data_IF_119371758403
#
_entry.id   IF_119371758403
#
_cell.length_a   1.000
_cell.length_b   1.000
_cell.length_c   1.000
_cell.angle_alpha   90.00
_cell.angle_beta   90.00
_cell.angle_gamma   90.00
#
_symmetry.space_group_name_H-M   'P 1'
#
loop_
_entity.id
_entity.type
_entity.pdbx_description
1 polymer ?
#
# COMPACT_ATOMS: atom_id res chain seq x y z
N UNK A 1 5.06 23.21 -13.92
CA UNK A 1 4.26 21.74 -13.87
C UNK A 1 5.68 20.90 -13.73
N UNK A 2 5.67 20.30 -12.46
CA UNK A 2 7.20 18.59 -12.20
C UNK A 2 7.12 18.31 -13.40
N UNK A 3 8.73 17.55 -13.70
CA UNK A 3 8.89 16.63 -14.70
C UNK A 3 9.29 15.58 -14.28
N UNK A 4 10.19 15.90 -13.00
CA UNK A 4 10.76 15.08 -12.50
C UNK A 4 10.78 14.90 -11.08
N UNK A 5 10.87 13.42 -10.57
CA UNK A 5 10.82 13.24 -9.21
C UNK A 5 12.19 12.51 -8.80
N UNK A 6 12.84 12.70 -7.73
CA UNK A 6 13.83 12.20 -6.88
C UNK A 6 13.73 11.74 -5.75
N UNK A 7 13.84 10.70 -5.63
CA UNK A 7 13.96 9.88 -4.65
C UNK A 7 15.98 9.62 -3.61
N UNK A 8 15.76 9.71 -2.58
CA UNK A 8 16.75 9.29 -2.05
C UNK A 8 16.84 8.75 -0.42
N UNK A 9 17.65 7.82 -0.72
CA UNK A 9 17.65 6.57 0.23
C UNK A 9 18.68 6.88 1.31
N UNK A 10 18.85 6.23 2.30
CA UNK A 10 19.82 6.25 3.30
C UNK A 10 19.78 6.70 4.32
N UNK A 11 20.40 7.10 5.33
CA UNK A 11 20.58 7.26 6.26
C UNK A 11 21.09 9.29 6.50
N UNK A 12 21.98 9.56 5.32
CA UNK A 12 22.82 10.31 4.75
C UNK A 12 22.34 10.78 3.11
N UNK A 13 21.33 10.30 2.35
CA UNK A 13 21.09 10.69 0.88
C UNK A 13 22.26 9.88 0.24
N UNK A 14 22.20 8.68 0.07
CA UNK A 14 23.82 8.13 -0.15
C UNK A 14 23.84 7.95 -1.54
N UNK A 15 22.37 7.22 -1.99
CA UNK A 15 21.71 6.76 -2.64
C UNK A 15 20.58 7.43 -3.54
N UNK A 16 20.07 7.82 -4.90
CA UNK A 16 19.17 8.10 -5.29
C UNK A 16 18.58 7.77 -7.05
N UNK A 17 17.32 7.64 -6.48
CA UNK A 17 16.96 7.22 -7.92
C UNK A 17 15.41 8.18 -8.50
N UNK A 18 15.99 8.29 -9.86
CA UNK A 18 15.07 10.15 -10.38
C UNK A 18 14.00 8.75 -11.53
N UNK A 19 12.87 9.75 -11.58
CA UNK A 19 11.94 9.33 -12.15
C UNK A 19 11.31 10.40 -13.41
N UNK A 20 10.42 10.37 -14.33
CA UNK A 20 10.19 11.04 -15.39
C UNK A 20 8.57 10.86 -15.01
N UNK A 21 7.72 11.97 -14.31
CA UNK A 21 6.65 12.18 -14.41
C UNK A 21 5.47 11.77 -15.46
N UNK A 22 4.69 11.45 -15.73
CA UNK A 22 4.20 11.34 -17.07
C UNK A 22 3.02 12.15 -17.24
N UNK A 23 3.41 12.61 -18.66
CA UNK A 23 2.10 13.45 -19.39
C UNK A 23 1.23 13.38 -19.53
N UNK A 24 0.02 12.63 -18.34
CA UNK A 24 -1.29 12.40 -18.19
C UNK A 24 -1.94 13.28 -17.38
N UNK A 25 -2.75 13.81 -16.98
CA UNK A 25 -3.46 14.59 -16.75
C UNK A 25 -3.54 14.32 -14.91
N UNK A 26 -3.75 12.93 -14.65
CA UNK A 26 -3.76 12.32 -13.14
C UNK A 26 -1.92 12.24 -13.09
N UNK A 27 -1.27 12.03 -13.21
CA UNK A 27 0.20 12.26 -12.82
C UNK A 27 0.39 13.73 -12.47
N UNK A 28 -0.29 14.68 -13.30
CA UNK A 28 -0.07 15.91 -12.79
C UNK A 28 -0.68 16.56 -11.82
N UNK A 29 -1.98 15.87 -12.16
CA UNK A 29 -2.66 16.22 -10.23
C UNK A 29 -1.86 15.44 -9.09
N UNK A 30 -1.81 13.96 -9.48
CA UNK A 30 -0.63 13.30 -8.12
C UNK A 30 0.79 14.42 -7.77
N UNK A 31 1.27 14.78 -8.99
CA UNK A 31 2.83 15.67 -8.70
C UNK A 31 2.38 16.70 -7.73
N UNK A 32 1.08 17.72 -8.24
CA UNK A 32 1.03 18.58 -7.18
C UNK A 32 0.58 18.32 -6.32
N UNK A 33 -0.08 16.95 -5.51
CA UNK A 33 -0.89 16.51 -4.52
C UNK A 33 0.45 16.10 -3.55
N UNK A 34 1.98 15.30 -4.40
CA UNK A 34 3.15 15.41 -3.52
C UNK A 34 4.01 16.64 -3.26
N UNK A 35 3.68 17.35 -4.25
CA UNK A 35 4.49 19.06 -4.26
C UNK A 35 3.50 19.30 -2.49
N UNK A 36 2.42 19.43 -2.46
CA UNK A 36 1.92 20.05 -1.27
C UNK A 36 1.95 19.42 -0.04
N UNK A 37 2.13 17.70 -0.25
CA UNK A 37 2.75 17.22 0.93
C UNK A 37 4.37 18.07 1.30
N UNK A 38 5.22 17.74 0.19
CA UNK A 38 6.67 17.89 0.84
C UNK A 38 6.74 19.94 1.22
N UNK A 39 5.56 20.89 0.69
CA UNK A 39 5.63 22.14 1.03
C UNK A 39 5.11 22.28 2.32
N UNK A 40 4.09 21.41 3.06
CA UNK A 40 3.40 21.66 4.42
C UNK A 40 4.39 20.87 5.60
N UNK A 41 5.44 19.70 4.58
CA UNK A 41 6.06 18.85 5.41
C UNK A 41 5.61 17.97 6.04
N UNK A 42 4.55 17.40 5.61
CA UNK A 42 3.84 15.94 5.91
C UNK A 42 4.99 14.92 6.22
N UNK A 43 4.94 14.07 7.03
CA UNK A 43 5.99 12.84 7.47
C UNK A 43 5.15 12.16 6.42
N UNK A 44 6.72 11.23 6.28
CA UNK A 44 6.70 9.86 5.59
C UNK A 44 5.84 9.27 6.94
N UNK A 45 5.07 8.21 6.83
CA UNK A 45 4.38 7.56 7.61
C UNK A 45 5.59 6.09 8.14
N UNK A 46 6.23 5.35 7.30
CA UNK A 46 7.11 4.41 7.41
C UNK A 46 8.46 4.95 6.57
N UNK A 47 9.49 4.99 6.32
CA UNK A 47 10.35 5.39 5.76
C UNK A 47 11.60 3.81 4.92
N UNK A 48 10.67 2.89 5.78
CA UNK A 48 11.64 1.31 5.35
C UNK A 48 10.54 0.55 5.14
N UNK A 49 9.55 0.98 4.31
CA UNK A 49 8.77 -0.02 3.72
C UNK A 49 8.78 -0.18 2.41
N UNK A 50 9.73 -1.40 2.51
CA UNK A 50 10.61 -1.75 1.09
C UNK A 50 10.13 -3.56 1.87
N UNK A 51 9.46 -4.13 0.66
CA UNK A 51 8.93 -5.77 0.90
C UNK A 51 10.05 -6.30 -0.33
N UNK A 52 10.44 -7.83 0.17
CA UNK A 52 10.68 -8.74 -0.87
C UNK A 52 12.39 -7.97 -1.12
N UNK A 53 13.00 -7.38 -0.40
CA UNK A 53 14.13 -6.81 -1.09
C UNK A 53 15.68 -7.54 -0.52
N UNK A 54 14.90 -8.41 0.31
CA UNK A 54 16.32 -9.18 0.79
C UNK A 54 15.66 -10.43 1.47
N UNK A 55 16.06 -11.54 1.51
CA UNK A 55 16.08 -13.03 1.76
C UNK A 55 14.46 -13.21 2.92
N UNK A 56 13.72 -13.54 2.08
CA UNK A 56 12.43 -13.94 3.08
C UNK A 56 12.74 -14.61 4.45
N UNK A 57 13.94 -15.07 5.01
CA UNK A 57 14.28 -15.54 6.40
C UNK A 57 14.50 -14.43 7.36
N UNK A 58 15.17 -13.34 6.55
CA UNK A 58 15.41 -12.13 7.26
C UNK A 58 14.47 -11.20 7.38
N UNK A 59 12.91 -10.93 6.55
CA UNK A 59 11.88 -9.98 6.48
C UNK A 59 11.12 -11.04 7.07
N UNK A 60 11.07 -12.15 7.29
CA UNK A 60 9.88 -13.35 8.08
C UNK A 60 10.40 -12.48 9.57
N UNK A 61 11.84 -12.99 10.13
CA UNK A 61 12.45 -12.46 11.55
C UNK A 61 12.19 -11.22 11.76
N UNK A 62 12.32 -10.22 10.73
CA UNK A 62 12.14 -8.74 10.84
C UNK A 62 10.43 -8.40 11.57
N UNK A 63 9.73 -8.78 10.89
CA UNK A 63 8.22 -8.36 10.64
C UNK A 63 7.81 -9.60 11.38
N UNK A 64 8.20 -10.26 12.30
CA UNK A 64 7.71 -10.92 13.20
C UNK A 64 8.28 -10.54 15.00
N UNK A 65 9.36 -10.09 14.33
CA UNK A 65 10.13 -8.53 15.94
C UNK A 65 9.04 -7.75 15.40
N UNK A 66 8.85 -6.74 14.84
CA UNK A 66 8.21 -5.70 14.95
C UNK A 66 6.96 -5.90 15.05
N UNK A 67 5.78 -6.78 14.38
CA UNK A 67 4.77 -7.36 15.06
C UNK A 67 4.33 -7.14 16.52
N UNK A 68 5.29 -8.14 17.28
CA UNK A 68 5.34 -8.74 18.43
C UNK A 68 5.78 -6.69 19.30
N UNK A 69 6.43 -6.31 18.93
CA UNK A 69 6.68 -5.02 19.71
C UNK A 69 5.88 -4.14 19.76
N UNK A 70 4.82 -3.89 18.63
CA UNK A 70 3.57 -3.74 18.44
C UNK A 70 2.60 -4.02 19.22
N UNK A 71 2.28 -4.99 19.31
CA UNK A 71 1.61 -5.76 20.57
C UNK A 71 2.00 -5.63 21.84
N UNK A 72 3.05 -5.23 22.09
CA UNK A 72 3.65 -5.28 23.73
C UNK A 72 3.30 -3.75 23.99
N UNK A 73 3.75 -2.84 22.74
CA UNK A 73 3.26 -0.95 23.18
C UNK A 73 1.79 -1.42 23.12
N UNK A 74 1.36 -1.94 22.36
CA UNK A 74 -0.36 -1.81 22.76
C UNK A 74 -1.04 -2.02 23.87
N UNK A 75 -0.36 -3.49 24.76
CA UNK A 75 -1.08 -4.04 25.84
C UNK A 75 -0.22 -3.55 27.00
N UNK A 76 0.97 -2.78 26.86
CA UNK A 76 1.35 -2.03 27.97
C UNK A 76 0.42 -0.57 28.57
N UNK A 77 -0.24 -0.33 26.98
CA UNK A 77 -1.14 1.20 27.20
C UNK A 77 -2.51 0.25 27.98
N UNK A 78 -3.36 -0.63 27.33
CA UNK A 78 -4.46 -1.36 27.26
C UNK A 78 -4.23 -2.41 26.64
N UNK A 79 -4.91 -3.83 27.61
CA UNK A 79 -4.26 -5.32 27.16
C UNK A 79 -5.59 -5.91 26.64
N UNK A 80 -5.57 -5.23 25.20
CA UNK A 80 -6.71 -5.37 24.02
C UNK A 80 -6.30 -6.46 23.43
N UNK A 81 -4.33 -7.20 23.03
CA UNK A 81 -4.71 -8.54 22.33
C UNK A 81 -3.98 -9.41 22.69
N UNK A 82 -4.51 -10.21 22.59
CA UNK A 82 -4.92 -11.49 23.93
C UNK A 82 -3.29 -12.44 23.20
N UNK A 83 -3.36 -12.47 21.68
CA UNK A 83 -2.33 -13.28 21.07
C UNK A 83 -0.99 -12.68 20.33
N UNK A 84 -0.39 -13.50 20.38
CA UNK A 84 1.23 -13.06 19.76
C UNK A 84 1.66 -13.99 18.41
N UNK A 85 2.10 -13.51 17.49
CA UNK A 85 2.59 -14.45 16.58
C UNK A 85 3.98 -15.32 16.61
N UNK A 86 4.17 -16.12 16.49
CA UNK A 86 5.34 -17.04 16.36
C UNK A 86 5.62 -17.01 15.29
N UNK A 87 4.48 -17.34 14.18
CA UNK A 87 5.15 -17.64 12.76
C UNK A 87 4.32 -16.72 11.54
N UNK A 88 4.98 -16.47 10.42
CA UNK A 88 4.48 -15.39 9.59
C UNK A 88 3.08 -16.12 8.43
N UNK A 89 3.18 -17.69 8.81
CA UNK A 89 2.46 -18.39 7.89
C UNK A 89 0.82 -18.50 8.94
N UNK A 90 0.51 -17.97 10.26
CA UNK A 90 -0.39 -18.22 11.06
C UNK A 90 -1.63 -17.05 10.75
N UNK A 91 -2.47 -17.27 9.38
CA UNK A 91 -3.43 -16.66 9.07
C UNK A 91 -4.03 -16.35 9.79
N UNK A 92 -4.30 -17.10 10.89
CA UNK A 92 -6.01 -16.94 11.84
C UNK A 92 -5.35 -15.65 12.89
N UNK A 93 -3.91 -15.86 13.70
CA UNK A 93 -3.73 -14.91 14.47
C UNK A 93 -3.56 -13.62 13.47
N UNK A 94 -2.59 -13.40 12.06
CA UNK A 94 -2.91 -12.47 11.31
C UNK A 94 -4.28 -11.58 10.86
N UNK A 95 -5.45 -12.44 10.71
CA UNK A 95 -6.52 -12.14 10.91
C UNK A 95 -7.17 -11.76 12.00
N UNK A 96 -6.52 -11.96 13.43
CA UNK A 96 -6.99 -11.54 14.33
C UNK A 96 -6.52 -10.49 14.49
N UNK A 97 -5.21 -10.19 14.49
CA UNK A 97 -4.46 -8.69 14.56
C UNK A 97 -5.05 -7.41 13.84
N UNK A 98 -5.24 -8.35 12.14
CA UNK A 98 -6.22 -7.47 11.58
C UNK A 98 -7.41 -6.56 12.11
N UNK A 99 -8.37 -7.35 12.58
CA UNK A 99 -9.33 -7.34 13.19
C UNK A 99 -9.43 -6.26 14.43
N UNK A 100 -8.36 -5.98 15.13
CA UNK A 100 -8.14 -5.51 16.57
C UNK A 100 -8.08 -4.11 16.02
N UNK A 101 -7.16 -4.25 14.72
CA UNK A 101 -7.10 -2.84 13.90
C UNK A 101 -8.08 -1.94 13.93
N UNK A 102 -8.94 -2.70 12.99
CA UNK A 102 -10.73 -2.10 12.47
C UNK A 102 -11.05 -2.12 13.69
N UNK A 103 -11.46 -2.46 14.74
CA UNK A 103 -11.89 -2.39 15.91
C UNK A 103 -11.36 -1.09 16.76
N UNK A 104 -9.91 -0.72 16.55
CA UNK A 104 -10.07 0.20 17.91
C UNK A 104 -9.32 1.14 16.70
N UNK A 105 -8.85 1.57 16.10
CA UNK A 105 -8.42 1.99 14.80
C UNK A 105 -9.62 3.44 14.42
N UNK A 106 -10.42 2.24 13.61
CA UNK A 106 -11.37 2.92 13.23
C UNK A 106 -11.28 3.60 11.46
N UNK A 107 -12.34 4.24 11.12
CA UNK A 107 -12.10 4.06 9.12
C UNK A 107 -11.75 5.73 9.36
N UNK A 108 -11.12 5.74 7.51
CA UNK A 108 -10.67 6.79 7.55
C UNK A 108 -11.67 8.13 7.68
N UNK A 109 -11.10 9.13 8.33
CA UNK A 109 -11.82 10.04 9.01
C UNK A 109 -12.60 10.28 9.65
N UNK A 110 -12.67 8.61 10.24
CA UNK A 110 -13.80 8.36 11.87
C UNK A 110 -13.10 7.44 12.59
N UNK A 111 -11.94 7.96 13.25
CA UNK A 111 -11.60 7.05 14.32
C UNK A 111 -11.60 7.17 15.29
N UNK A 112 -11.61 5.81 16.28
CA UNK A 112 -12.77 5.36 17.55
C UNK A 112 -12.28 6.87 18.31
N UNK A 113 -13.08 6.16 19.89
CA UNK A 113 -12.96 7.27 20.96
C UNK A 113 -11.67 6.53 21.51
N UNK A 114 -11.54 5.66 21.89
CA UNK A 114 -10.18 4.84 21.74
C UNK A 114 -8.86 4.76 22.03
N UNK A 115 -8.90 5.36 19.82
CA UNK A 115 -7.97 5.88 19.09
C UNK A 115 -7.31 7.15 19.76
N UNK A 116 -8.34 8.12 19.52
CA UNK A 116 -8.08 9.87 20.20
C UNK A 116 -7.85 9.67 20.87
N UNK A 117 -8.04 9.10 22.54
CA UNK A 117 -7.41 9.06 23.81
C UNK A 117 -6.32 8.48 23.94
N UNK A 118 -5.45 7.19 23.02
CA UNK A 118 -4.45 6.70 23.27
C UNK A 118 -2.99 7.40 22.78
N UNK A 119 -2.02 8.10 23.69
CA UNK A 119 -0.86 7.99 23.50
C UNK A 119 -0.30 7.86 21.95
N UNK A 120 0.49 9.45 21.81
CA UNK A 120 0.63 9.03 20.15
C UNK A 120 1.74 7.94 19.70
N UNK A 121 2.31 7.28 20.54
CA UNK A 121 3.42 5.89 20.58
C UNK A 121 1.96 5.08 20.16
N UNK A 122 1.32 4.72 21.12
CA UNK A 122 0.53 3.43 21.12
C UNK A 122 -0.75 4.02 19.77
N UNK A 123 -1.05 5.51 19.36
CA UNK A 123 -1.74 5.61 18.44
C UNK A 123 -0.34 4.53 16.77
N UNK A 124 0.54 5.13 16.81
CA UNK A 124 1.56 5.11 15.81
C UNK A 124 1.43 2.89 15.77
N UNK A 125 1.91 2.41 16.83
CA UNK A 125 2.47 1.22 17.33
C UNK A 125 0.75 0.42 16.32
N UNK A 126 -0.76 0.97 17.09
CA UNK A 126 -2.04 0.36 15.98
C UNK A 126 -1.70 0.44 14.50
N UNK A 127 -1.70 1.81 14.01
CA UNK A 127 -1.24 1.99 12.91
C UNK A 127 -0.53 1.07 12.10
N UNK A 128 0.77 0.94 12.77
CA UNK A 128 2.01 -0.03 11.99
C UNK A 128 1.92 -1.28 12.35
N UNK A 129 0.74 -2.35 13.27
CA UNK A 129 0.54 -3.10 13.23
C UNK A 129 -0.23 -3.91 12.02
N UNK A 130 -1.18 -2.87 11.72
CA UNK A 130 -1.89 -3.18 10.08
C UNK A 130 -0.79 -3.76 9.05
N UNK A 131 -0.14 -2.44 9.22
CA UNK A 131 1.01 -2.67 8.03
C UNK A 131 1.95 -3.38 7.74
N UNK A 132 2.26 -4.37 9.13
CA UNK A 132 3.09 -5.55 9.34
C UNK A 132 2.51 -6.81 9.53
N UNK A 133 0.61 -6.41 9.44
CA UNK A 133 -0.11 -8.03 9.04
C UNK A 133 0.32 -8.33 7.80
N UNK A 134 0.10 -7.05 6.97
CA UNK A 134 0.41 -6.74 5.51
C UNK A 134 1.69 -7.67 4.87
N UNK A 135 2.48 -6.93 5.53
CA UNK A 135 3.51 -7.80 5.35
C UNK A 135 4.35 -8.50 5.83
N UNK A 136 3.56 -9.51 6.77
CA UNK A 136 3.73 -11.12 7.31
C UNK A 136 2.66 -11.69 5.72
N UNK A 137 2.07 -11.13 5.43
CA UNK A 137 0.73 -11.81 4.45
C UNK A 137 1.73 -11.65 2.89
N UNK A 138 2.27 -10.86 2.93
CA UNK A 138 3.06 -10.29 1.44
C UNK A 138 4.17 -11.39 1.24
N UNK A 139 4.67 -11.76 2.52
CA UNK A 139 5.77 -12.40 2.61
C UNK A 139 5.41 -13.92 2.11
N UNK A 140 4.30 -14.44 2.85
CA UNK A 140 3.95 -15.54 2.87
C UNK A 140 3.83 -16.18 0.68
N UNK A 141 3.08 -14.83 0.51
CA UNK A 141 2.77 -14.86 -1.41
C UNK A 141 3.83 -15.03 -1.98
N UNK A 142 4.76 -14.98 -1.58
CA UNK A 142 6.19 -14.16 -2.22
C UNK A 142 6.41 -12.69 -2.96
N UNK A 143 6.68 -12.33 -1.52
CA UNK A 143 7.17 -10.86 -1.59
C UNK A 143 7.49 -10.28 -3.27
N UNK A 144 7.28 -9.39 -3.93
CA UNK A 144 7.79 -9.06 -5.13
C UNK A 144 8.45 -7.72 -4.64
N UNK A 145 9.58 -7.38 -5.29
CA UNK A 145 10.52 -6.35 -4.63
C UNK A 145 9.72 -4.79 -4.86
N UNK A 146 9.38 -4.08 -3.58
CA UNK A 146 8.50 -2.59 -3.77
C UNK A 146 8.66 -1.71 -2.74
N UNK A 147 9.28 -0.75 -3.22
CA UNK A 147 8.55 0.51 -2.16
C UNK A 147 7.34 0.93 -1.90
N UNK A 148 6.70 1.33 -0.60
CA UNK A 148 5.22 1.88 -0.51
C UNK A 148 5.99 3.34 0.16
N UNK A 149 5.44 4.00 -0.49
CA UNK A 149 6.10 5.70 0.17
C UNK A 149 3.73 6.26 0.90
N UNK A 150 3.59 6.51 2.41
CA UNK A 150 2.53 7.12 2.59
C UNK A 150 2.54 7.97 3.46
N UNK A 151 1.79 9.32 3.50
CA UNK A 151 2.19 10.28 3.86
C UNK A 151 1.39 10.22 5.16
N UNK A 152 1.14 10.54 6.73
CA UNK A 152 0.83 10.33 7.93
C UNK A 152 0.38 11.64 7.72
N UNK A 153 -1.29 11.43 8.29
CA UNK A 153 -1.95 12.63 8.53
C UNK A 153 -2.24 13.56 7.36
N UNK A 154 -1.85 12.81 5.92
CA UNK A 154 -2.20 14.21 5.12
C UNK A 154 -3.79 13.89 4.59
N UNK A 155 -4.78 14.81 4.17
CA UNK A 155 -6.24 14.19 3.76
C UNK A 155 -6.24 13.71 2.84
N UNK A 156 -6.82 12.50 2.44
CA UNK A 156 -7.28 12.01 1.12
C UNK A 156 -8.67 12.08 0.76
N UNK A 157 -8.80 13.28 0.04
CA UNK A 157 -9.93 13.29 0.16
C UNK A 157 -10.59 14.19 -1.80
N UNK A 158 -9.16 13.62 -2.23
CA UNK A 158 -9.24 13.69 -4.38
C UNK A 158 -9.21 12.76 -4.79
N UNK A 159 -10.68 12.94 -5.77
CA UNK A 159 -11.04 11.60 -6.14
C UNK A 159 -10.35 11.37 -7.78
N UNK A 160 -10.54 10.54 -8.24
CA UNK A 160 -9.82 10.37 -9.87
C UNK A 160 -11.17 10.44 -10.55
N UNK A 161 -11.31 10.94 -11.43
CA UNK A 161 -12.37 11.29 -12.80
C UNK A 161 -12.10 10.31 -13.58
N UNK A 162 -13.54 10.19 -14.13
CA UNK A 162 -14.07 9.43 -14.95
C UNK A 162 -12.40 8.86 -15.51
N UNK A 163 -12.09 9.80 -17.09
CA UNK A 163 -11.26 9.25 -17.46
C UNK A 163 -9.86 8.60 -17.04
N UNK A 164 -9.54 9.01 -15.64
CA UNK A 164 -8.19 8.67 -15.14
C UNK A 164 -8.68 6.92 -15.10
N UNK A 165 -9.69 6.44 -14.91
CA UNK A 165 -9.80 4.45 -14.73
C UNK A 165 -9.53 4.21 -16.32
N UNK A 166 -9.33 5.37 -17.35
CA UNK A 166 -8.92 4.70 -18.74
C UNK A 166 -7.27 4.19 -18.42
N UNK A 167 -6.54 4.86 -17.64
CA UNK A 167 -5.16 4.53 -17.39
C UNK A 167 -5.03 3.48 -16.54
N UNK A 168 -6.02 3.44 -15.89
CA UNK A 168 -5.59 1.40 -14.90
C UNK A 168 -4.82 0.96 -15.58
N UNK A 169 -4.07 -0.15 -15.69
CA UNK A 169 -3.28 -1.21 -15.64
C UNK A 169 -2.86 -2.07 -14.70
N UNK A 170 -3.07 -3.42 -15.61
CA UNK A 170 -2.60 -4.11 -14.62
C UNK A 170 -1.13 -5.09 -14.91
N UNK A 171 -0.50 -4.23 -16.00
CA UNK A 171 0.64 -4.47 -16.60
C UNK A 171 1.53 -3.25 -16.45
N UNK A 172 2.50 -3.77 -15.22
CA UNK A 172 3.52 -2.18 -15.37
C UNK A 172 5.36 -2.76 -15.47
N UNK A 173 5.79 -2.04 -15.45
CA UNK A 173 7.53 -2.50 -16.22
C UNK A 173 7.73 -2.29 -15.08
N UNK A 174 9.29 -3.04 -14.71
CA UNK A 174 10.47 -2.21 -13.61
C UNK A 174 10.51 -0.84 -13.36
N UNK A 175 10.43 -0.39 -12.35
CA UNK A 175 10.38 1.13 -12.33
C UNK A 175 9.42 1.53 -12.67
N UNK A 176 8.25 1.56 -12.61
CA UNK A 176 7.11 2.12 -12.31
C UNK A 176 7.25 2.70 -11.23
N UNK A 177 6.64 4.01 -11.02
CA UNK A 177 5.81 4.54 -10.00
C UNK A 177 4.11 4.26 -10.22
N UNK A 178 3.69 4.04 -9.15
CA UNK A 178 2.47 3.60 -9.41
C UNK A 178 1.38 4.32 -8.32
N UNK A 179 0.48 5.29 -8.65
CA UNK A 179 -0.62 5.54 -7.62
C UNK A 179 -0.56 4.48 -6.54
N UNK A 180 -0.54 4.42 -5.02
CA UNK A 180 -1.04 3.51 -4.31
C UNK A 180 -2.62 3.83 -3.37
N UNK A 181 -3.36 3.14 -3.59
CA UNK A 181 -4.29 3.03 -3.08
C UNK A 181 -4.75 3.31 -1.64
N UNK A 182 -5.33 4.11 -0.96
CA UNK A 182 -5.43 4.96 -0.22
C UNK A 182 -6.53 5.31 1.14
N UNK A 183 -7.91 4.36 0.70
CA UNK A 183 -8.85 3.86 1.56
C UNK A 183 -8.42 3.05 2.71
N UNK A 184 -9.38 2.95 4.07
CA UNK A 184 -9.42 1.72 4.47
C UNK A 184 -10.59 0.88 3.94
N UNK A 185 -10.33 0.11 3.96
CA UNK A 185 -11.14 -1.39 3.10
C UNK A 185 -10.30 -1.85 1.75
N UNK A 186 -10.67 -2.87 1.12
CA UNK A 186 -10.42 -3.53 0.37
C UNK A 186 -11.04 -3.34 -1.12
N UNK A 187 -9.73 -3.00 -2.16
CA UNK A 187 -10.77 -3.33 -3.76
C UNK A 187 -10.64 -4.66 -4.13
N UNK A 188 -11.54 -5.11 -5.29
CA UNK A 188 -11.63 -6.09 -5.50
C UNK A 188 -10.79 -6.84 -5.86
N UNK A 189 -9.38 -6.44 -6.65
CA UNK A 189 -8.37 -7.27 -6.28
C UNK A 189 -7.85 -7.87 -5.32
N UNK A 190 -7.53 -6.81 -4.68
CA UNK A 190 -6.84 -6.93 -2.99
C UNK A 190 -7.74 -8.01 -2.35
N UNK A 191 -9.09 -8.33 -2.24
CA UNK A 191 -10.00 -9.26 -1.84
C UNK A 191 -9.65 -10.61 -2.46
N UNK A 192 -9.97 -10.69 -3.83
CA UNK A 192 -9.37 -11.88 -4.74
C UNK A 192 -7.90 -12.15 -4.36
N UNK A 193 -7.05 -11.10 -4.02
CA UNK A 193 -5.18 -11.73 -3.30
C UNK A 193 -5.44 -12.05 -2.41
N UNK A 194 -6.01 -11.58 -1.41
CA UNK A 194 -6.21 -12.34 0.17
C UNK A 194 -7.09 -13.32 0.34
N UNK A 195 -7.63 -13.81 -0.56
CA UNK A 195 -9.06 -15.01 -0.96
C UNK A 195 -9.77 -14.78 0.17
N UNK A 196 -10.45 -13.59 0.62
CA UNK A 196 -11.30 -12.70 1.55
C UNK A 196 -12.60 -13.73 1.69
N UNK A 197 -12.88 -14.10 2.24
CA UNK A 197 -14.48 -14.45 2.26
C UNK A 197 -15.66 -13.63 3.45
N UNK A 198 -15.28 -12.65 3.79
CA UNK A 198 -15.64 -11.68 4.33
C UNK A 198 -16.06 -10.27 3.93
N UNK A 199 -15.93 -10.12 2.55
CA UNK A 199 -16.69 -9.19 1.67
C UNK A 199 -17.98 -8.90 1.56
N UNK A 200 -18.06 -7.54 2.27
CA UNK A 200 -19.49 -6.85 2.52
C UNK A 200 -19.30 -5.80 1.73
N UNK A 201 -20.33 -4.57 1.29
CA UNK A 201 -20.68 -3.65 1.23
C UNK A 201 -19.80 -2.55 1.85
N UNK A 202 -19.16 -2.84 2.90
CA UNK A 202 -19.10 -1.82 3.66
C UNK A 202 -17.34 -2.28 3.95
N UNK A 203 -16.72 -3.03 4.05
CA UNK A 203 -15.64 -3.79 3.34
C UNK A 203 -15.03 -3.12 2.18
N UNK A 204 -15.77 -3.38 1.10
CA UNK A 204 -15.47 -3.22 -0.22
C UNK A 204 -15.38 -1.51 -0.89
N UNK A 205 -14.43 -0.73 -0.95
CA UNK A 205 -13.77 0.32 -1.01
C UNK A 205 -13.47 0.50 -2.69
N UNK A 206 -13.95 1.19 -3.73
CA UNK A 206 -13.35 0.98 -5.42
C UNK A 206 -12.11 2.21 -4.98
N UNK A 207 -10.98 1.89 -6.09
CA UNK A 207 -10.59 2.95 -5.71
C UNK A 207 -10.68 4.21 -6.27
N UNK A 208 -11.03 5.24 -5.44
CA UNK A 208 -11.30 5.96 -5.71
C UNK A 208 -10.66 7.28 -5.47
N UNK A 209 -10.13 7.78 -4.19
CA UNK A 209 -9.32 8.42 -3.97
C UNK A 209 -7.92 8.22 -4.00
N UNK A 210 -7.24 9.31 -4.33
CA UNK A 210 -5.35 9.17 -4.19
C UNK A 210 -5.33 10.45 -3.84
N UNK A 211 -4.08 10.34 -3.29
CA UNK A 211 -2.76 11.02 -2.29
C UNK A 211 -1.74 11.05 -3.13
N UNK A 212 -0.51 12.39 -2.20
CA UNK A 212 0.57 12.15 -2.58
C UNK A 212 1.51 10.59 -2.59
N UNK A 213 0.40 9.45 -1.92
CA UNK A 213 1.06 8.20 -1.79
C UNK A 213 1.01 7.47 -2.99
N UNK A 214 2.19 6.67 -3.25
CA UNK A 214 2.48 5.98 -4.25
C UNK A 214 3.69 4.92 -3.93
N UNK A 215 3.78 4.08 -4.67
CA UNK A 215 4.30 2.67 -4.83
C UNK A 215 5.74 2.40 -5.72
N UNK A 216 6.75 2.06 -5.80
CA UNK A 216 7.86 1.44 -6.69
C UNK A 216 7.80 0.38 -7.21
N UNK A 217 7.28 -0.01 -8.15
CA UNK A 217 7.39 -1.70 -8.49
C UNK A 217 8.54 -1.87 -8.89
N UNK A 218 9.63 -2.82 -8.36
CA UNK A 218 10.59 -3.20 -8.98
C UNK A 218 10.53 -5.21 -9.56
N UNK A 219 9.67 -5.20 -9.97
CA UNK A 219 9.35 -6.38 -10.65
C UNK A 219 8.71 -6.08 -11.82
N UNK A 220 8.27 -7.69 -12.88
CA UNK A 220 7.24 -7.25 -13.89
C UNK A 220 6.42 -8.51 -13.29
N UNK A 221 5.29 -8.90 -13.72
CA UNK A 221 4.30 -10.03 -14.23
C UNK A 221 4.76 -10.73 -15.43
N UNK A 222 5.01 -11.96 -15.19
CA UNK A 222 5.37 -12.66 -16.53
C UNK A 222 3.54 -12.63 -16.90
N UNK A 223 3.13 -12.60 -18.68
CA UNK A 223 1.54 -12.82 -19.00
C UNK A 223 1.26 -14.24 -18.74
N UNK A 224 2.06 -14.86 -18.63
CA UNK A 224 0.84 -16.28 -17.27
C UNK A 224 0.35 -15.96 -16.30
N UNK A 225 1.18 -14.88 -15.31
CA UNK A 225 0.25 -14.29 -14.31
C UNK A 225 -0.08 -13.26 -14.38
N UNK A 226 -0.42 -12.89 -15.46
CA UNK A 226 -1.08 -11.36 -15.56
C UNK A 226 -2.91 -11.79 -15.80
N UNK A 227 -3.02 -13.66 -16.48
CA UNK A 227 -3.83 -13.90 -17.22
C UNK A 227 -4.33 -14.56 -16.07
N UNK A 228 -3.71 -15.48 -15.24
CA UNK A 228 -4.36 -16.07 -13.86
C UNK A 228 -4.60 -14.75 -13.01
N UNK A 229 -3.99 -13.67 -13.11
CA UNK A 229 -5.03 -12.64 -12.55
C UNK A 229 -5.87 -12.24 -12.14
N UNK A 230 -6.09 -12.08 -13.93
CA UNK A 230 -7.58 -11.48 -14.68
C UNK A 230 -8.32 -12.80 -14.70
N UNK A 231 -8.08 -13.91 -14.98
CA UNK A 231 -9.02 -14.78 -14.19
C UNK A 231 -9.83 -14.97 -13.17
N UNK A 232 -8.51 -14.89 -12.31
CA UNK A 232 -9.08 -15.57 -10.61
C UNK A 232 -9.68 -14.25 -10.38
N UNK A 233 -9.48 -12.56 -10.67
CA UNK A 233 -10.45 -11.88 -10.46
C UNK A 233 -11.54 -11.47 -11.01
N UNK A 234 -11.95 -12.23 -12.19
CA UNK A 234 -13.45 -12.64 -13.02
C UNK A 234 -14.28 -13.74 -11.97
N UNK A 235 -13.47 -14.44 -12.20
CA UNK A 235 -14.09 -15.60 -11.30
C UNK A 235 -14.94 -15.20 -9.69
N UNK A 236 -14.10 -14.84 -8.82
CA UNK A 236 -13.77 -14.07 -7.03
C UNK A 236 -15.33 -12.98 -7.56
N UNK A 237 -15.33 -12.16 -8.69
CA UNK A 237 -16.33 -11.25 -8.61
C UNK A 237 -17.36 -12.15 -8.75
N UNK A 238 -17.72 -13.12 -10.00
CA UNK A 238 -18.51 -13.80 -10.05
C UNK A 238 -19.49 -14.76 -9.02
N UNK A 239 -17.92 -15.05 -8.19
CA UNK A 239 -18.57 -15.77 -7.01
C UNK A 239 -19.24 -14.83 -5.88
N UNK A 240 -18.74 -13.49 -5.18
CA UNK A 240 -19.78 -12.61 -4.77
C UNK A 240 -19.79 -11.35 -5.68
N UNK A 241 -21.08 -11.84 -6.57
CA UNK A 241 -21.95 -10.36 -7.66
C UNK A 241 -22.39 -9.93 -6.64
N UNK A 242 -23.41 -10.57 -5.83
CA UNK A 242 -24.83 -10.08 -4.68
C UNK A 242 -23.68 -8.68 -3.93
N UNK A 243 -22.73 -9.17 -3.84
CA UNK A 243 -22.30 -7.88 -2.27
C UNK A 243 -21.56 -6.86 -3.52
N UNK A 244 -21.20 -7.07 -4.83
CA UNK A 244 -20.69 -5.73 -5.21
C UNK A 244 -22.16 -5.04 -5.85
N UNK A 245 -23.47 -5.64 -6.15
CA UNK A 245 -24.63 -5.42 -6.77
C UNK A 245 -25.32 -4.64 -5.61
N UNK A 246 -25.34 -5.73 -4.67
CA UNK A 246 -25.40 -4.17 -3.08
C UNK A 246 -24.99 -2.85 -2.91
N UNK A 247 -23.65 -2.74 -3.51
CA UNK A 247 -22.98 -2.02 -3.36
C UNK A 247 -23.04 -0.80 -4.50
N UNK A 248 -24.10 -1.33 -5.19
CA UNK A 248 -24.73 -0.66 -6.18
C UNK A 248 -23.78 -0.38 -7.95
N UNK A 249 -22.79 -1.65 -7.73
CA UNK A 249 -22.60 -1.93 -9.16
C UNK A 249 -22.68 -3.00 -9.82
N UNK A 250 -23.44 -2.73 -10.90
CA UNK A 250 -23.96 -4.13 -11.49
C UNK A 250 -23.53 -4.66 -12.43
N UNK A 251 -22.99 -3.97 -13.11
CA UNK A 251 -21.62 -4.14 -14.56
C UNK A 251 -20.30 -4.51 -13.99
N UNK A 252 -20.17 -5.28 -14.56
CA UNK A 252 -18.41 -5.96 -14.36
C UNK A 252 -17.45 -5.08 -14.98
N UNK A 253 -17.67 -4.17 -16.16
CA UNK A 253 -17.02 -3.25 -16.68
C UNK A 253 -17.22 -1.57 -16.16
N UNK A 254 -17.91 -1.79 -15.10
CA UNK A 254 -18.00 -0.29 -14.28
C UNK A 254 -16.36 -0.42 -13.55
N UNK A 255 -16.06 1.08 -14.01
CA UNK A 255 -14.65 1.88 -13.90
C UNK A 255 -14.07 1.19 -12.30
N UNK A 256 -14.84 1.77 -11.12
CA UNK A 256 -14.58 1.09 -9.86
C UNK A 256 -14.22 -0.36 -9.89
N UNK A 257 -14.25 -1.59 -10.18
CA UNK A 257 -14.19 -2.93 -10.80
C UNK A 257 -12.77 -3.29 -11.23
N UNK A 258 -12.39 -2.10 -11.72
CA UNK A 258 -11.06 -2.44 -12.58
C UNK A 258 -10.04 -2.14 -11.31
N UNK A 259 -9.41 -3.60 -11.74
CA UNK A 259 -7.88 -3.88 -11.23
C UNK A 259 -6.83 -3.35 -11.64
N UNK A 260 -6.04 -3.30 -10.77
CA UNK A 260 -4.69 -2.63 -11.28
C UNK A 260 -3.88 -1.72 -10.82
N UNK A 261 -3.39 -0.73 -11.50
CA UNK A 261 -3.33 0.85 -10.88
C UNK A 261 -2.61 1.53 -11.86
N UNK A 262 -2.43 2.78 -11.75
CA UNK A 262 -2.14 4.03 -12.81
C UNK A 262 -0.53 4.15 -12.18
N UNK A 263 0.01 4.26 -13.39
CA UNK A 263 1.07 4.52 -13.64
C UNK A 263 1.71 6.04 -13.64
N UNK A 264 2.05 6.64 -12.90
CA UNK A 264 2.46 8.31 -12.93
C UNK A 264 4.21 8.86 -12.60
N UNK A 265 4.70 8.07 -12.83
CA UNK A 265 6.41 8.22 -12.84
C UNK A 265 7.03 6.87 -13.58
N UNK A 266 8.07 6.89 -14.47
CA UNK A 266 9.18 6.29 -14.65
C UNK A 266 10.20 6.24 -14.32
N UNK A 267 11.15 4.89 -13.63
CA UNK A 267 12.54 4.76 -13.32
C UNK A 267 13.08 5.63 -14.82
N UNK A 268 13.98 6.32 -14.53
CA UNK A 268 15.17 6.50 -15.90
C UNK A 268 16.19 5.18 -15.53
N UNK A 269 16.25 4.50 -16.92
CA UNK A 269 16.75 3.67 -17.29
C UNK A 269 18.05 3.55 -16.76
N UNK A 270 18.89 4.03 -16.46
CA UNK A 270 20.42 4.34 -15.80
C UNK A 270 20.00 3.70 -14.52
N UNK A 271 18.58 4.07 -14.05
CA UNK A 271 18.77 3.18 -12.15
C UNK A 271 18.35 1.80 -12.36
N UNK A 272 18.09 1.72 -13.52
CA UNK A 272 17.38 -0.21 -13.67
C UNK A 272 18.27 -1.19 -12.78
N UNK A 273 19.53 -1.04 -13.37
CA UNK A 273 20.50 -2.11 -12.80
C UNK A 273 20.46 -1.91 -11.52
N UNK A 274 20.75 -0.80 -10.91
CA UNK A 274 20.89 -0.78 -9.12
C UNK A 274 19.84 -0.34 -8.33
N UNK A 275 18.27 -0.44 -8.74
CA UNK A 275 17.40 -0.14 -8.04
C UNK A 275 17.39 -1.54 -7.24
N UNK A 276 17.87 -2.38 -7.03
CA UNK A 276 17.69 -3.87 -5.75
C UNK A 276 18.60 -3.06 -4.92
N UNK A 277 19.81 -2.99 -5.43
CA UNK A 277 21.25 -3.26 -4.53
C UNK A 277 20.67 -1.79 -3.47
N UNK A 278 20.51 -0.71 -3.88
CA UNK A 278 20.22 0.76 -3.67
C UNK A 278 18.57 0.19 -2.23
N UNK A 279 17.95 -0.80 -2.59
CA UNK A 279 16.86 -0.84 -1.64
C UNK A 279 17.23 -2.11 -0.83
N UNK A 280 18.49 -3.02 -1.10
CA UNK A 280 18.92 -3.84 0.07
C UNK A 280 19.98 -3.00 1.12
N UNK A 281 20.75 -2.40 0.68
CA UNK A 281 21.75 -1.65 1.43
C UNK A 281 21.27 -0.77 2.03
N UNK A 282 20.49 0.49 1.59
CA UNK A 282 20.02 1.55 1.94
C UNK A 282 18.53 1.56 2.10
N UNK A 283 18.21 0.21 2.82
CA UNK A 283 16.14 0.38 2.90
C UNK A 283 15.83 1.64 3.99
N UNK A 284 16.00 2.79 3.18
CA UNK A 284 15.71 3.93 4.24
C UNK A 284 14.94 5.03 3.18
N UNK A 285 13.87 5.54 3.31
CA UNK A 285 13.43 6.70 2.11
C UNK A 285 13.54 7.85 2.95
N UNK A 286 15.19 8.75 2.35
CA UNK A 286 15.50 9.63 3.33
C UNK A 286 14.68 10.73 2.78
N UNK A 287 14.25 11.12 1.52
CA UNK A 287 14.07 12.12 1.27
C UNK A 287 13.19 12.31 -0.20
N UNK A 288 12.21 12.86 -0.82
CA UNK A 288 11.84 13.09 -2.21
C UNK A 288 11.79 14.49 -2.36
N UNK A 289 12.07 14.65 -3.93
CA UNK A 289 12.58 16.12 -4.35
C UNK A 289 11.37 16.18 -5.52
N UNK A 290 10.99 17.34 -6.03
CA UNK A 290 10.01 16.76 -7.30
C UNK A 290 10.86 18.54 -8.40
N UNK A 291 11.08 18.09 -9.10
CA UNK A 291 11.67 19.15 -10.39
C UNK A 291 10.55 19.61 -11.48
#
# INVERSE_FOLDING_TARGET
>A
MHKFITIRFGKRSEEELSFEIADTNIAQRWASKLWYALSKRYFVDDPRRFYGHTSRSKESKDALKWINECVDTINEHDAIIERNISSIDDQDTLNYLHSVFEQYHGQLGKPTAWFKSAPGTVQKAIAELNVLVHRCESLVRGAKPRLVCTYYRMPKQDCLSWSDYDLMTDHTAFGDLCLNYCEIGKTLEDFWRDQDEYVTEHTFKPFRYFSADFNVRLYELSAEELEQQRTGIAEYYQANQQVFESAGIRDRRHPHLKAGTIVVARMFPEHRERALSVFEEHPILHSIELI
#
